data_IF_328563985153
#
_entry.id   IF_328563985153
#
_cell.length_a   1.000
_cell.length_b   1.000
_cell.length_c   1.000
_cell.angle_alpha   90.00
_cell.angle_beta   90.00
_cell.angle_gamma   90.00
#
_symmetry.space_group_name_H-M   'P 1'
#
loop_
_entity.id
_entity.type
_entity.pdbx_description
1 polymer ?
#
# COMPACT_ATOMS: atom_id res chain seq x y z
N UNK A 1 -34.09 -5.75 -13.16
CA UNK A 1 -33.97 -5.66 -11.67
C UNK A 1 -32.36 -5.12 -11.58
N UNK A 2 -31.99 -4.97 -10.90
CA UNK A 2 -31.03 -3.41 -10.49
C UNK A 2 -30.40 -4.74 -9.40
N UNK A 3 -29.17 -5.24 -10.08
CA UNK A 3 -27.96 -5.93 -9.79
C UNK A 3 -26.95 -4.82 -8.86
N UNK A 4 -27.70 -5.05 -7.06
CA UNK A 4 -26.22 -4.22 -6.43
C UNK A 4 -25.21 -4.84 -6.70
N UNK A 5 -24.14 -4.24 -6.68
CA UNK A 5 -22.92 -4.98 -6.28
C UNK A 5 -22.64 -4.72 -4.92
N UNK A 6 -22.53 -6.19 -4.38
CA UNK A 6 -22.17 -6.54 -3.15
C UNK A 6 -21.07 -5.49 -2.91
N UNK A 7 -21.15 -4.60 -2.21
CA UNK A 7 -19.87 -4.04 -1.66
C UNK A 7 -18.53 -5.18 -1.68
N UNK A 8 -17.42 -4.95 -1.54
CA UNK A 8 -16.27 -6.39 -1.84
C UNK A 8 -16.42 -6.71 -0.64
N UNK A 9 -16.02 -8.34 0.11
CA UNK A 9 -16.26 -8.18 1.50
C UNK A 9 -15.33 -7.48 2.25
N UNK A 10 -15.44 -6.58 2.98
CA UNK A 10 -14.47 -6.11 3.75
C UNK A 10 -13.26 -6.87 4.04
N UNK A 11 -12.05 -7.03 4.02
CA UNK A 11 -10.86 -7.27 4.88
C UNK A 11 -11.05 -6.14 6.10
N UNK A 12 -11.63 -6.31 6.69
CA UNK A 12 -11.33 -5.66 8.15
C UNK A 12 -10.40 -6.24 8.75
N UNK A 13 -9.81 -4.97 8.72
CA UNK A 13 -8.12 -4.79 9.63
C UNK A 13 -8.71 -4.40 11.14
N UNK A 14 -8.97 -4.99 12.22
CA UNK A 14 -8.93 -5.21 13.16
C UNK A 14 -8.14 -5.00 14.10
N UNK A 15 -7.22 -3.93 15.09
CA UNK A 15 -6.86 -3.69 16.25
C UNK A 15 -7.94 -4.65 17.22
N UNK A 16 -7.11 -5.84 17.95
CA UNK A 16 -7.41 -5.92 18.93
C UNK A 16 -7.54 -4.97 20.00
N UNK A 17 -8.42 -5.10 20.91
CA UNK A 17 -8.34 -4.00 22.04
C UNK A 17 -8.52 -4.54 23.53
N UNK A 18 -7.32 -3.94 24.40
CA UNK A 18 -7.38 -5.18 25.68
C UNK A 18 -7.12 -6.71 25.52
N UNK A 19 -5.99 -6.80 24.52
CA UNK A 19 -5.74 -8.37 24.18
C UNK A 19 -4.27 -8.14 24.42
N UNK A 20 -4.40 -9.37 25.69
CA UNK A 20 -2.53 -9.77 26.18
C UNK A 20 -2.00 -10.41 25.46
N UNK A 21 -0.70 -10.68 25.78
CA UNK A 21 0.11 -11.38 24.91
C UNK A 21 -0.26 -12.82 24.82
N UNK A 22 -0.90 -13.62 25.80
CA UNK A 22 -1.28 -14.90 26.26
C UNK A 22 -2.52 -15.16 25.16
N UNK A 23 -3.53 -13.76 24.98
CA UNK A 23 -4.51 -14.38 24.55
C UNK A 23 -4.37 -14.19 22.92
N UNK A 24 -3.24 -13.08 22.58
CA UNK A 24 -2.55 -12.94 20.93
C UNK A 24 -2.27 -14.24 20.41
N UNK A 25 -1.21 -14.86 21.67
CA UNK A 25 -0.63 -16.15 21.10
C UNK A 25 -1.82 -17.45 21.43
N UNK A 26 -2.81 -17.22 22.44
CA UNK A 26 -3.77 -18.45 22.29
C UNK A 26 -4.28 -18.30 20.66
N UNK A 27 -4.92 -17.17 20.41
CA UNK A 27 -5.61 -17.32 18.81
C UNK A 27 -5.04 -17.19 17.80
N UNK A 28 -3.75 -17.47 18.08
CA UNK A 28 -2.82 -17.30 16.74
C UNK A 28 -2.60 -18.49 16.63
N UNK A 29 -2.42 -19.89 17.82
CA UNK A 29 -2.49 -21.26 18.02
C UNK A 29 -3.52 -22.04 17.60
N UNK A 30 -4.90 -21.33 17.89
CA UNK A 30 -6.04 -21.90 17.90
C UNK A 30 -6.81 -21.94 16.13
N UNK A 31 -6.45 -20.02 15.57
CA UNK A 31 -6.62 -20.22 14.19
C UNK A 31 -5.52 -20.78 13.30
N UNK A 32 -4.47 -21.40 13.53
CA UNK A 32 -3.20 -22.06 13.17
C UNK A 32 -3.86 -23.87 12.86
N UNK A 33 -4.16 -24.22 13.96
CA UNK A 33 -4.73 -25.53 13.90
C UNK A 33 -6.24 -25.91 13.20
N UNK A 34 -6.88 -24.57 13.36
CA UNK A 34 -8.10 -24.89 12.21
C UNK A 34 -7.79 -24.62 10.99
N UNK A 35 -6.57 -24.05 10.38
CA UNK A 35 -6.86 -23.90 9.37
C UNK A 35 -5.98 -24.96 8.72
N UNK A 36 -4.74 -25.72 9.19
CA UNK A 36 -4.66 -27.10 9.11
C UNK A 36 -5.52 -28.01 9.23
N UNK A 37 -6.29 -28.27 9.91
CA UNK A 37 -7.83 -29.00 9.79
C UNK A 37 -8.60 -28.92 8.83
N UNK A 38 -9.07 -27.75 8.06
CA UNK A 38 -9.52 -27.31 7.15
C UNK A 38 -9.00 -27.32 5.76
N UNK A 39 -7.58 -27.20 5.39
CA UNK A 39 -7.00 -27.25 4.42
C UNK A 39 -6.04 -28.10 4.11
N UNK A 40 -5.42 -29.12 5.28
CA UNK A 40 -4.53 -29.73 5.29
C UNK A 40 -3.27 -29.04 5.24
N UNK A 41 -2.18 -30.18 6.04
CA UNK A 41 -0.77 -29.44 6.25
C UNK A 41 -0.14 -29.14 5.44
N UNK A 42 -0.04 -29.84 3.80
CA UNK A 42 0.56 -30.22 2.64
C UNK A 42 0.32 -29.17 1.89
N UNK A 43 -0.99 -28.86 2.11
CA UNK A 43 -1.32 -27.15 1.40
C UNK A 43 -0.52 -26.25 2.03
N UNK A 44 -0.38 -25.97 2.78
CA UNK A 44 0.24 -24.58 3.22
C UNK A 44 1.54 -24.48 2.30
N UNK A 45 2.10 -23.62 1.95
CA UNK A 45 3.05 -22.78 1.77
C UNK A 45 4.06 -22.25 3.02
N UNK A 46 5.53 -22.45 2.40
CA UNK A 46 6.45 -22.79 3.97
C UNK A 46 6.45 -21.47 4.08
N UNK A 47 6.56 -21.28 5.00
CA UNK A 47 6.10 -19.81 5.90
C UNK A 47 4.83 -19.37 5.74
N UNK A 48 4.46 -20.13 5.33
CA UNK A 48 2.63 -18.95 5.59
C UNK A 48 2.42 -18.81 6.83
N UNK A 49 1.94 -17.31 6.64
CA UNK A 49 1.92 -16.27 8.26
C UNK A 49 0.29 -16.40 8.59
N UNK A 50 0.11 -15.89 9.77
CA UNK A 50 -1.13 -16.31 10.38
C UNK A 50 -0.87 -15.05 10.70
N UNK A 51 -1.64 -13.55 11.29
CA UNK A 51 -1.09 -12.56 12.16
C UNK A 51 -2.39 -11.72 12.39
N UNK A 52 -1.72 -11.03 13.53
CA UNK A 52 -2.92 -9.33 14.08
C UNK A 52 -2.66 -8.08 14.78
N UNK A 53 -3.11 -7.93 14.76
CA UNK A 53 -2.54 -6.10 15.32
C UNK A 53 -3.77 -6.10 16.40
N UNK A 54 -2.88 -5.33 17.79
CA UNK A 54 -3.63 -5.21 19.00
C UNK A 54 -2.78 -4.15 19.45
N UNK A 55 -3.51 -3.45 20.92
CA UNK A 55 -3.07 -2.60 21.01
C UNK A 55 -2.16 -2.88 22.29
N UNK A 56 -0.45 -2.26 22.12
CA UNK A 56 0.57 -2.66 23.03
C UNK A 56 0.18 -2.57 24.23
N UNK A 57 0.80 -3.21 25.32
CA UNK A 57 1.07 -2.29 26.60
C UNK A 57 1.43 -1.45 26.40
N UNK A 58 2.36 -0.78 25.83
CA UNK A 58 2.86 0.42 25.81
C UNK A 58 2.21 1.63 25.36
N UNK A 59 1.14 2.51 25.83
CA UNK A 59 0.25 3.48 25.59
C UNK A 59 0.93 3.98 24.39
N UNK A 60 0.44 4.26 23.23
CA UNK A 60 0.49 5.33 21.54
C UNK A 60 1.54 3.75 20.91
N UNK A 61 1.27 2.51 21.18
CA UNK A 61 2.21 1.71 19.98
C UNK A 61 1.52 0.55 19.94
N UNK A 62 1.16 0.07 18.51
CA UNK A 62 0.45 -1.06 18.33
C UNK A 62 1.36 -2.10 18.01
N UNK A 63 1.05 -3.74 18.45
CA UNK A 63 1.83 -4.60 18.50
C UNK A 63 1.12 -5.74 17.17
N UNK A 64 2.28 -6.18 16.51
CA UNK A 64 2.09 -6.83 15.24
C UNK A 64 2.52 -8.27 16.18
N UNK A 65 1.61 -9.48 16.04
CA UNK A 65 1.75 -10.75 16.64
C UNK A 65 1.69 -11.38 15.03
N UNK A 66 2.78 -12.80 15.32
CA UNK A 66 2.51 -13.55 13.76
C UNK A 66 2.57 -14.69 14.20
N UNK A 67 1.96 -15.98 13.72
CA UNK A 67 2.79 -17.55 13.53
C UNK A 67 2.68 -17.84 12.07
N UNK A 68 3.64 -18.61 12.04
CA UNK A 68 4.40 -18.79 10.91
C UNK A 68 4.71 -20.36 10.50
N UNK A 69 3.97 -21.19 9.67
CA UNK A 69 4.13 -22.33 9.41
C UNK A 69 5.67 -22.83 8.59
N UNK A 70 6.51 -23.56 9.79
CA UNK A 70 7.22 -23.56 9.05
C UNK A 70 7.58 -25.30 8.55
N UNK A 71 7.84 -25.44 7.18
CA UNK A 71 7.51 -27.30 6.44
C UNK A 71 8.74 -28.09 6.64
N UNK A 72 10.02 -27.52 6.99
CA UNK A 72 11.24 -28.22 7.36
C UNK A 72 10.96 -28.38 8.73
N UNK A 73 10.03 -28.36 9.64
CA UNK A 73 10.15 -28.69 11.10
C UNK A 73 8.66 -29.58 11.22
N UNK A 74 7.82 -29.57 10.15
CA UNK A 74 6.24 -29.74 10.28
C UNK A 74 5.27 -29.42 11.52
N UNK A 75 5.71 -27.50 11.92
CA UNK A 75 4.97 -27.21 13.05
C UNK A 75 4.89 -25.48 12.66
N UNK A 76 4.30 -24.99 13.56
CA UNK A 76 4.18 -23.80 13.70
C UNK A 76 4.90 -23.21 14.91
N UNK A 77 5.23 -22.06 14.00
CA UNK A 77 6.69 -21.04 14.87
C UNK A 77 5.79 -20.15 15.05
N UNK A 78 5.54 -19.34 16.69
CA UNK A 78 4.79 -18.03 16.86
C UNK A 78 6.25 -17.17 17.24
N UNK A 79 6.26 -16.17 16.17
CA UNK A 79 7.52 -15.18 15.60
C UNK A 79 7.46 -14.09 17.13
N UNK A 80 8.69 -13.28 17.33
CA UNK A 80 8.93 -12.35 18.58
C UNK A 80 7.63 -11.29 17.91
N UNK A 81 7.12 -10.59 18.86
CA UNK A 81 6.51 -9.59 18.76
C UNK A 81 6.92 -8.34 18.47
N UNK A 82 6.16 -7.51 17.52
CA UNK A 82 7.02 -6.06 17.08
C UNK A 82 5.80 -5.03 17.29
N UNK A 83 6.59 -3.95 18.02
CA UNK A 83 5.81 -2.67 18.69
C UNK A 83 6.19 -1.53 17.51
N UNK A 84 5.28 -0.97 16.97
CA UNK A 84 5.22 -0.15 15.87
C UNK A 84 4.38 1.25 16.38
N UNK A 85 5.19 1.94 16.23
CA UNK A 85 5.12 3.34 16.22
C UNK A 85 4.78 4.53 15.52
N UNK A 86 4.40 5.22 15.23
CA UNK A 86 3.93 6.33 14.24
C UNK A 86 4.83 7.35 14.41
N UNK A 87 5.74 7.75 13.23
CA UNK A 87 6.83 8.66 12.94
C UNK A 87 6.24 10.17 12.33
N UNK A 88 7.26 11.14 12.62
CA UNK A 88 6.95 11.71 11.05
C UNK A 88 7.01 11.73 9.56
N UNK A 89 8.00 10.42 9.99
CA UNK A 89 8.49 9.91 8.79
C UNK A 89 7.81 8.21 8.20
N UNK A 90 7.00 8.05 8.97
CA UNK A 90 6.06 6.81 9.13
C UNK A 90 6.34 6.23 10.27
N UNK A 91 5.93 4.45 9.57
CA UNK A 91 5.78 3.78 10.73
C UNK A 91 7.09 3.25 11.36
N UNK A 92 7.59 3.25 12.18
CA UNK A 92 9.33 2.82 12.92
C UNK A 92 8.67 1.87 13.98
N UNK A 93 9.78 0.71 14.05
CA UNK A 93 9.29 -0.45 14.89
C UNK A 93 10.73 0.20 16.26
N UNK A 94 9.68 0.11 17.42
CA UNK A 94 10.59 0.42 18.52
C UNK A 94 10.10 -0.58 19.75
N UNK A 95 10.98 -1.77 19.75
CA UNK A 95 11.19 -2.86 20.56
C UNK A 95 11.87 -2.90 22.07
N UNK A 96 12.34 -1.36 22.00
CA UNK A 96 13.09 -1.45 23.04
C UNK A 96 11.89 -0.55 24.69
N UNK A 97 12.64 -1.51 25.95
CA UNK A 97 11.80 -1.05 27.03
C UNK A 97 11.57 0.58 27.23
N UNK A 98 9.99 0.55 28.01
CA UNK A 98 9.63 1.85 27.67
C UNK A 98 9.85 3.00 28.56
N UNK A 99 10.93 2.30 29.41
CA UNK A 99 11.57 3.42 30.64
C UNK A 99 13.36 3.70 30.09
N UNK A 100 13.88 2.94 28.88
CA UNK A 100 14.93 2.79 28.48
C UNK A 100 15.51 4.34 27.79
N UNK A 101 16.46 4.22 28.01
CA UNK A 101 17.44 5.84 27.25
C UNK A 101 16.69 5.38 25.81
N UNK A 102 17.43 4.15 24.91
CA UNK A 102 17.21 3.61 23.94
C UNK A 102 15.61 4.22 23.17
N UNK A 103 14.42 3.36 24.00
CA UNK A 103 13.32 4.15 23.51
C UNK A 103 13.10 5.42 23.65
N UNK A 104 13.43 5.85 24.41
CA UNK A 104 13.21 7.56 24.42
C UNK A 104 13.87 8.51 23.41
N UNK A 105 15.04 8.07 23.10
CA UNK A 105 16.14 8.78 22.37
C UNK A 105 15.65 8.20 20.53
N UNK A 106 14.91 7.22 20.42
CA UNK A 106 14.16 6.85 19.09
C UNK A 106 12.45 7.57 18.92
N UNK A 107 12.15 7.67 20.12
CA UNK A 107 10.90 8.48 20.38
C UNK A 107 10.66 9.81 19.94
N UNK A 108 12.17 10.86 20.39
CA UNK A 108 12.86 12.03 20.04
C UNK A 108 13.34 12.12 18.74
N UNK A 109 14.37 11.21 18.21
CA UNK A 109 14.56 11.11 16.98
C UNK A 109 13.65 11.39 16.09
N UNK A 110 12.22 9.89 16.16
CA UNK A 110 11.10 10.45 14.83
C UNK A 110 9.76 11.00 15.06
N UNK A 111 10.01 12.29 15.73
CA UNK A 111 9.27 13.03 16.53
C UNK A 111 7.78 12.18 16.61
N UNK A 112 7.89 10.90 17.26
CA UNK A 112 6.84 10.10 17.36
C UNK A 112 5.19 10.59 18.50
N UNK A 113 4.47 10.34 17.74
CA UNK A 113 3.28 10.78 18.41
C UNK A 113 2.73 10.44 19.78
N UNK A 114 2.44 10.59 20.66
CA UNK A 114 1.93 10.27 21.62
C UNK A 114 0.42 9.91 21.72
N UNK A 115 -0.12 9.01 21.44
CA UNK A 115 -1.38 8.43 21.45
C UNK A 115 -1.84 8.62 19.95
N UNK A 116 -1.65 7.43 19.44
CA UNK A 116 -1.80 6.99 17.47
C UNK A 116 -3.51 6.35 17.56
N UNK A 117 -3.88 5.75 19.28
CA UNK A 117 -4.96 4.86 18.14
C UNK A 117 -6.17 5.19 19.23
N UNK A 118 -7.26 6.50 18.16
CA UNK A 118 -8.86 6.86 18.73
C UNK A 118 -9.54 6.18 17.53
N UNK A 119 -10.33 6.22 17.53
CA UNK A 119 -11.53 6.04 16.66
C UNK A 119 -11.37 7.33 15.32
N UNK A 120 -10.59 8.22 15.66
CA UNK A 120 -10.26 9.40 14.68
C UNK A 120 -9.16 9.33 13.84
N UNK A 121 -8.22 7.66 14.06
CA UNK A 121 -7.01 7.84 13.10
C UNK A 121 -6.71 6.62 12.91
N UNK A 122 -8.14 5.90 12.05
CA UNK A 122 -7.71 4.84 11.09
C UNK A 122 -7.21 4.33 10.25
N UNK A 123 -6.74 5.89 9.60
CA UNK A 123 -6.01 5.87 8.23
C UNK A 123 -4.48 5.62 8.81
N UNK A 124 -4.40 5.66 9.99
CA UNK A 124 -2.77 5.61 10.19
C UNK A 124 -2.83 3.95 10.45
N UNK A 125 -3.98 3.02 11.07
CA UNK A 125 -3.42 1.50 11.19
C UNK A 125 -3.39 1.13 9.30
N UNK A 126 -4.34 1.32 8.99
CA UNK A 126 -3.87 1.10 7.24
C UNK A 126 -2.60 1.00 6.36
N UNK A 127 -1.84 2.45 6.97
CA UNK A 127 -0.55 2.55 6.32
C UNK A 127 0.59 1.48 7.31
N UNK A 128 -0.08 1.16 8.19
CA UNK A 128 0.70 0.30 9.25
C UNK A 128 0.92 -1.20 8.51
N UNK A 129 -0.75 -1.54 8.43
CA UNK A 129 -0.64 -2.48 7.29
C UNK A 129 0.04 -2.94 6.23
N UNK A 130 0.02 -1.82 5.50
CA UNK A 130 0.57 -1.64 4.24
C UNK A 130 2.40 -1.68 4.38
N UNK A 131 2.94 -1.16 5.59
CA UNK A 131 4.40 -1.53 5.96
C UNK A 131 4.65 -2.88 6.51
N UNK A 132 3.38 -3.31 6.84
CA UNK A 132 3.88 -4.70 7.73
C UNK A 132 4.01 -5.81 6.51
N UNK A 133 2.76 -5.93 5.07
CA UNK A 133 2.92 -6.54 4.89
C UNK A 133 4.09 -6.74 3.62
N UNK A 134 4.64 -5.44 3.69
CA UNK A 134 5.82 -5.09 3.29
C UNK A 134 7.33 -5.68 3.83
N UNK A 135 7.14 -5.33 4.91
CA UNK A 135 8.78 -5.57 5.79
C UNK A 135 8.30 -6.80 6.45
N UNK A 136 7.00 -7.54 6.03
CA UNK A 136 7.10 -9.20 7.67
C UNK A 136 6.56 -9.89 6.30
N UNK A 137 6.85 -9.96 5.10
CA UNK A 137 6.92 -11.02 4.15
C UNK A 137 5.18 -11.76 4.66
N UNK A 138 3.84 -11.07 4.70
CA UNK A 138 2.48 -10.99 5.07
C UNK A 138 1.81 -11.05 4.22
N UNK A 139 0.63 -11.96 3.89
CA UNK A 139 -0.22 -11.63 3.36
C UNK A 139 -1.60 -11.15 4.02
N UNK A 140 -3.09 -10.54 3.22
CA UNK A 140 -3.91 -10.18 4.17
C UNK A 140 -4.84 -11.48 4.54
N UNK A 141 -4.61 -12.39 3.74
CA UNK A 141 -5.17 -13.67 3.87
C UNK A 141 -5.04 -14.36 4.84
N UNK A 142 -3.77 -14.05 5.58
CA UNK A 142 -3.40 -14.13 7.09
C UNK A 142 -4.08 -13.92 8.03
N UNK A 143 -4.66 -12.36 7.93
CA UNK A 143 -4.89 -11.77 9.00
C UNK A 143 -5.96 -12.25 10.23
N UNK A 144 -5.92 -12.19 11.05
CA UNK A 144 -6.69 -12.91 12.09
C UNK A 144 -7.65 -10.97 12.71
N UNK A 145 -8.92 -10.83 12.14
CA UNK A 145 -9.57 -10.02 12.76
C UNK A 145 -10.99 -11.44 13.68
N UNK A 146 -11.20 -10.55 14.60
CA UNK A 146 -12.57 -11.02 15.71
C UNK A 146 -13.58 -10.58 14.74
N UNK A 147 -14.65 -11.56 14.77
CA UNK A 147 -16.06 -11.20 14.12
C UNK A 147 -17.06 -9.81 14.79
N UNK A 148 -16.39 -9.36 15.88
CA UNK A 148 -17.22 -8.67 16.78
C UNK A 148 -16.32 -7.41 17.57
N UNK A 149 -16.18 -6.15 16.99
CA UNK A 149 -15.88 -5.13 17.35
C UNK A 149 -15.50 -3.69 16.39
N UNK A 150 -16.36 -2.61 16.97
CA UNK A 150 -16.21 -1.06 16.18
C UNK A 150 -14.73 -1.01 14.88
N UNK A 151 -15.40 -1.28 14.13
CA UNK A 151 -14.10 -0.93 13.19
C UNK A 151 -13.57 0.82 12.43
N UNK A 152 -12.98 1.45 12.81
CA UNK A 152 -12.85 2.61 12.06
C UNK A 152 -12.76 2.82 10.53
N UNK A 153 -13.88 3.45 9.97
CA UNK A 153 -13.45 3.37 8.44
C UNK A 153 -12.59 4.49 8.09
N UNK A 154 -12.26 4.21 7.11
CA UNK A 154 -11.66 5.35 6.40
C UNK A 154 -12.67 5.47 5.24
N UNK A 155 -12.58 6.45 4.76
CA UNK A 155 -13.41 6.79 3.49
C UNK A 155 -12.15 7.84 2.51
N UNK A 156 -11.89 7.36 1.56
CA UNK A 156 -11.47 8.18 0.75
C UNK A 156 -12.56 8.75 -0.17
N UNK A 157 -12.06 10.03 -0.64
CA UNK A 157 -13.07 10.61 -1.19
C UNK A 157 -12.35 11.02 -3.40
N UNK A 158 -12.89 11.18 -3.62
CA UNK A 158 -12.46 11.83 -5.41
C UNK A 158 -12.37 13.38 -5.01
N UNK A 159 -11.22 13.85 -5.01
CA UNK A 159 -11.48 15.58 -5.39
C UNK A 159 -12.01 15.86 -6.72
N UNK A 160 -12.28 15.33 -7.45
CA UNK A 160 -13.00 15.79 -8.84
C UNK A 160 -14.51 16.12 -8.99
N UNK A 161 -14.73 15.93 -7.82
CA UNK A 161 -16.63 16.59 -8.06
C UNK A 161 -16.99 17.62 -7.21
N UNK A 162 -17.53 18.21 -7.49
CA UNK A 162 -17.89 19.73 -6.83
C UNK A 162 -19.73 19.19 -6.09
N UNK A 163 -19.77 18.10 -6.08
CA UNK A 163 -20.98 17.07 -5.35
C UNK A 163 -20.04 16.28 -4.92
N UNK A 164 -21.06 15.91 -3.27
CA UNK A 164 -20.08 14.73 -2.57
C UNK A 164 -21.48 13.85 -2.70
N UNK A 165 -20.89 12.73 -3.83
CA UNK A 165 -21.14 11.28 -4.27
C UNK A 165 -20.07 10.76 -3.81
N UNK A 166 -20.86 9.75 -3.03
CA UNK A 166 -19.66 8.81 -2.23
C UNK A 166 -19.26 7.81 -2.72
N UNK A 167 -17.88 7.66 -3.99
CA UNK A 167 -17.86 6.81 -3.98
C UNK A 167 -16.22 6.16 -3.28
N UNK A 168 -16.58 4.78 -2.29
CA UNK A 168 -15.26 4.45 -1.20
C UNK A 168 -14.40 3.49 -2.41
N UNK A 169 -13.16 3.98 -2.02
CA UNK A 169 -12.17 2.48 -2.40
C UNK A 169 -11.71 1.98 -1.36
N UNK A 170 -11.49 0.86 -0.80
CA UNK A 170 -10.90 0.27 0.07
C UNK A 170 -9.64 0.95 0.53
N UNK A 171 -9.88 1.21 1.93
CA UNK A 171 -8.97 1.93 2.63
C UNK A 171 -6.90 1.32 1.98
N UNK A 172 -6.51 0.24 1.74
CA UNK A 172 -5.68 -0.09 1.47
C UNK A 172 -4.98 0.51 -0.40
N UNK A 173 -6.60 0.25 -0.97
CA UNK A 173 -6.36 0.91 -2.59
C UNK A 173 -6.29 2.37 -2.35
N UNK A 174 -7.01 3.64 -1.21
CA UNK A 174 -7.31 4.03 -1.52
C UNK A 174 -5.79 4.78 -1.39
N UNK A 175 -5.10 4.64 0.18
CA UNK A 175 -3.88 5.34 0.55
C UNK A 175 -2.76 4.83 -0.17
N UNK A 176 -2.60 4.31 -1.33
CA UNK A 176 -1.06 4.29 -2.35
C UNK A 176 -1.88 5.42 -2.98
N UNK A 177 -2.93 6.11 -3.08
CA UNK A 177 -3.79 7.02 -4.28
C UNK A 177 -3.75 8.24 -3.82
N UNK A 178 -3.66 8.31 -2.09
CA UNK A 178 -3.60 9.29 -1.95
C UNK A 178 -2.22 10.43 -1.12
N UNK A 179 -2.05 11.47 -0.96
CA UNK A 179 -0.84 12.16 -1.06
C UNK A 179 -0.83 11.93 0.20
N UNK A 180 0.54 11.64 0.96
CA UNK A 180 1.12 11.38 2.32
C UNK A 180 1.12 12.64 3.00
N UNK A 181 1.06 13.80 2.55
CA UNK A 181 1.15 15.08 3.21
C UNK A 181 0.62 15.79 3.42
N UNK A 182 -0.70 15.54 2.13
CA UNK A 182 -2.18 15.62 2.28
C UNK A 182 -3.00 15.55 3.17
N UNK A 183 -2.52 13.72 3.12
CA UNK A 183 -3.17 12.96 4.21
C UNK A 183 -3.03 13.52 5.88
N UNK A 184 -1.38 13.74 5.84
CA UNK A 184 -1.45 13.95 7.79
C UNK A 184 -2.15 15.20 8.16
N UNK A 185 -2.40 16.48 7.30
CA UNK A 185 -2.85 17.57 7.46
C UNK A 185 -4.20 17.50 7.52
N UNK A 186 -5.18 16.55 6.77
CA UNK A 186 -6.35 16.65 6.95
C UNK A 186 -6.85 15.46 7.80
N UNK A 187 -6.10 14.38 8.62
CA UNK A 187 -5.98 13.81 9.59
C UNK A 187 -5.97 14.44 10.74
N UNK A 188 -5.25 15.45 11.09
CA UNK A 188 -4.51 16.49 12.02
C UNK A 188 -6.12 17.63 12.65
N UNK A 189 -6.98 17.55 11.43
CA UNK A 189 -8.28 18.43 11.30
C UNK A 189 -9.50 17.72 11.16
N UNK A 190 -9.08 16.44 11.88
CA UNK A 190 -10.36 15.87 12.41
C UNK A 190 -11.62 15.27 11.19
N UNK A 191 -10.85 15.42 9.99
CA UNK A 191 -11.69 15.01 8.92
C UNK A 191 -11.40 13.41 8.21
N UNK A 192 -12.20 12.70 7.83
CA UNK A 192 -12.50 11.37 7.65
C UNK A 192 -12.28 11.02 6.23
N UNK A 193 -12.67 12.21 5.49
CA UNK A 193 -12.08 11.83 3.81
C UNK A 193 -10.84 12.69 3.45
N UNK A 194 -10.28 11.72 2.58
CA UNK A 194 -9.11 12.60 2.14
C UNK A 194 -9.05 12.10 0.68
N UNK A 195 -8.34 13.42 -0.15
CA UNK A 195 -8.35 13.22 -1.33
C UNK A 195 -7.59 12.20 -2.03
N UNK A 196 -8.03 11.54 -3.30
CA UNK A 196 -7.11 11.27 -4.11
C UNK A 196 -6.01 12.43 -4.69
N UNK A 197 -5.07 11.91 -5.21
CA UNK A 197 -4.09 12.58 -5.88
C UNK A 197 -4.40 13.10 -7.31
N UNK A 198 -4.34 14.33 -7.67
CA UNK A 198 -4.75 14.66 -8.97
C UNK A 198 -3.35 14.93 -10.07
N UNK A 199 -2.51 15.31 -9.23
CA UNK A 199 -1.30 15.16 -10.15
C UNK A 199 0.15 14.50 -9.34
N UNK A 200 -0.30 13.52 -9.27
CA UNK A 200 0.80 12.44 -8.62
C UNK A 200 2.19 12.31 -9.26
N UNK A 201 3.25 12.91 -8.58
CA UNK A 201 4.62 12.66 -9.35
C UNK A 201 5.85 12.10 -8.23
N UNK A 202 6.75 11.27 -8.48
CA UNK A 202 7.65 10.62 -7.75
C UNK A 202 8.83 11.23 -7.62
N UNK A 203 8.77 11.27 -6.35
CA UNK A 203 9.96 12.25 -5.93
C UNK A 203 11.54 11.17 -5.90
N UNK A 204 12.52 11.66 -5.80
CA UNK A 204 13.43 10.89 -6.52
C UNK A 204 14.53 10.29 -5.43
N UNK A 205 14.61 10.92 -4.35
CA UNK A 205 14.66 10.95 -2.82
C UNK A 205 14.33 9.83 -2.41
N UNK A 206 12.86 9.24 -2.39
CA UNK A 206 12.20 8.40 -1.42
C UNK A 206 11.68 7.15 -2.32
N UNK A 207 11.40 7.60 -3.61
CA UNK A 207 10.15 7.00 -4.71
C UNK A 207 8.73 6.88 -4.64
N UNK A 208 8.28 7.84 -3.61
CA UNK A 208 6.93 8.04 -3.65
C UNK A 208 6.21 9.04 -3.60
N UNK A 209 4.97 8.79 -4.01
CA UNK A 209 3.96 9.60 -5.05
C UNK A 209 3.31 10.83 -4.06
N UNK A 210 3.68 11.98 -4.55
CA UNK A 210 2.80 13.27 -3.60
C UNK A 210 2.29 13.78 -5.08
N UNK A 211 1.20 14.57 -4.42
CA UNK A 211 0.47 15.64 -5.33
C UNK A 211 1.35 16.69 -5.26
N UNK A 212 1.57 16.83 -6.86
CA UNK A 212 2.78 18.20 -7.14
C UNK A 212 2.39 19.64 -6.63
N UNK A 213 1.76 20.30 -6.46
CA UNK A 213 1.29 21.62 -5.82
C UNK A 213 1.49 21.44 -4.94
N UNK A 214 1.38 20.60 -4.02
CA UNK A 214 1.61 20.26 -2.24
C UNK A 214 3.63 19.59 -2.18
N UNK A 215 3.90 18.77 -3.09
CA UNK A 215 5.38 18.72 -3.27
C UNK A 215 6.34 20.04 -3.39
N UNK A 216 5.75 20.91 -4.51
CA UNK A 216 6.55 21.95 -4.78
C UNK A 216 6.40 23.31 -3.83
N UNK A 217 5.23 23.33 -2.92
CA UNK A 217 5.30 24.23 -1.86
C UNK A 217 5.35 24.10 -0.89
N UNK A 218 6.14 22.74 -0.79
CA UNK A 218 6.51 21.84 0.61
C UNK A 218 7.88 22.41 0.75
N UNK A 219 8.56 22.31 -0.26
CA UNK A 219 9.93 22.26 -0.68
C UNK A 219 10.38 23.94 -1.11
N UNK A 220 9.52 24.30 -1.49
CA UNK A 220 9.64 26.11 -1.70
C UNK A 220 10.28 26.71 -0.43
N UNK A 221 9.18 26.11 1.21
CA UNK A 221 9.13 26.75 1.94
C UNK A 221 10.38 26.61 2.41
N UNK A 222 11.69 25.97 2.46
CA UNK A 222 12.48 24.99 2.66
C UNK A 222 13.54 26.21 1.87
N UNK A 223 13.43 26.62 1.08
CA UNK A 223 14.09 27.36 0.16
C UNK A 223 14.68 26.53 -0.82
N UNK A 224 14.57 25.78 -1.23
CA UNK A 224 14.20 24.43 -2.07
C UNK A 224 13.66 24.70 -3.42
N UNK A 225 14.06 25.07 -4.92
CA UNK A 225 12.95 24.93 -5.76
C UNK A 225 12.89 23.91 -7.14
N UNK A 226 12.26 22.91 -6.92
CA UNK A 226 12.21 21.38 -7.42
C UNK A 226 12.16 21.97 -9.01
N UNK A 227 12.20 21.38 -9.87
CA UNK A 227 12.48 20.69 -10.72
C UNK A 227 12.05 19.44 -11.90
N UNK A 228 10.91 19.44 -12.56
CA UNK A 228 10.47 18.13 -12.72
C UNK A 228 11.66 17.84 -14.27
N UNK A 229 11.45 16.14 -13.87
CA UNK A 229 12.29 15.35 -14.57
C UNK A 229 14.01 15.57 -14.18
N UNK A 230 14.62 16.09 -12.84
CA UNK A 230 15.80 16.21 -12.06
C UNK A 230 15.25 15.92 -11.08
N UNK A 231 14.57 16.76 -10.15
CA UNK A 231 14.31 15.96 -8.76
C UNK A 231 12.49 15.00 -8.52
N UNK A 232 11.97 15.00 -9.56
CA UNK A 232 11.12 14.51 -9.40
C UNK A 232 10.62 14.00 -10.85
N UNK A 233 9.38 12.92 -11.00
CA UNK A 233 9.30 12.77 -12.24
C UNK A 233 7.05 12.44 -12.08
N UNK A 234 6.85 12.95 -13.03
CA UNK A 234 5.28 12.67 -13.57
C UNK A 234 4.88 11.72 -13.28
N UNK A 235 3.86 10.73 -12.40
CA UNK A 235 3.50 9.30 -12.36
C UNK A 235 2.28 9.00 -13.29
N UNK A 236 2.60 9.17 -14.52
CA UNK A 236 1.32 8.78 -16.06
C UNK A 236 0.85 7.73 -15.48
N UNK A 237 1.34 6.58 -15.42
CA UNK A 237 0.51 5.28 -14.62
C UNK A 237 -0.36 5.98 -13.77
N UNK A 238 -0.05 5.93 -12.55
CA UNK A 238 -0.37 6.02 -11.26
C UNK A 238 -1.83 7.29 -11.88
N UNK A 239 -1.68 8.52 -12.71
CA UNK A 239 -2.70 9.46 -12.69
C UNK A 239 -3.68 8.65 -13.40
N UNK A 240 -3.51 7.50 -14.40
CA UNK A 240 -4.51 6.75 -15.36
C UNK A 240 -5.07 6.13 -14.18
N UNK A 241 -4.79 5.48 -13.31
CA UNK A 241 -5.05 4.31 -12.79
C UNK A 241 -6.77 5.38 -11.76
N UNK A 242 -5.60 6.60 -11.10
CA UNK A 242 -6.53 7.28 -10.49
C UNK A 242 -8.01 8.13 -11.40
N UNK A 243 -7.69 8.27 -12.52
CA UNK A 243 -8.47 8.64 -13.92
C UNK A 243 -9.43 7.40 -13.53
N UNK A 244 -9.13 6.49 -14.01
CA UNK A 244 -9.74 5.14 -14.07
C UNK A 244 -11.16 5.20 -12.94
N UNK A 245 -10.49 4.77 -11.59
CA UNK A 245 -11.18 4.99 -10.19
C UNK A 245 -11.68 5.39 -9.90
N UNK A 246 -11.80 7.33 -10.37
CA UNK A 246 -12.23 8.78 -9.98
C UNK A 246 -13.39 8.74 -11.04
N UNK A 247 -13.41 7.67 -11.90
CA UNK A 247 -14.83 8.07 -12.99
C UNK A 247 -15.84 7.42 -12.46
N UNK A 248 -17.00 8.13 -11.93
CA UNK A 248 -18.34 8.11 -11.28
C UNK A 248 -19.53 8.25 -11.56
N UNK A 249 -19.60 8.61 -12.98
CA UNK A 249 -21.22 8.82 -13.75
C UNK A 249 -21.26 7.52 -14.63
N UNK A 250 -21.27 5.84 -14.22
CA UNK A 250 -20.98 4.77 -14.98
C UNK A 250 -21.96 4.01 -14.11
N UNK A 251 -22.71 3.07 -15.00
CA UNK A 251 -23.29 1.79 -14.60
C UNK A 251 -22.04 0.76 -14.43
N UNK A 252 -22.61 -0.82 -13.67
CA UNK A 252 -22.34 -1.34 -13.36
C UNK A 252 -20.71 -2.13 -14.54
N UNK A 253 -21.43 -2.31 -15.69
CA UNK A 253 -20.76 -2.75 -17.18
C UNK A 253 -19.88 -2.01 -17.06
N UNK A 254 -20.06 -0.39 -17.01
CA UNK A 254 -18.93 0.49 -17.54
C UNK A 254 -17.91 0.71 -16.66
N UNK A 255 -18.51 0.72 -15.42
CA UNK A 255 -17.20 0.67 -14.27
C UNK A 255 -16.37 -0.42 -14.44
N UNK A 256 -16.87 -1.90 -14.47
CA UNK A 256 -15.98 -3.02 -14.29
C UNK A 256 -15.46 -2.68 -15.93
N UNK A 257 -15.64 -2.38 -17.32
CA UNK A 257 -14.70 -1.84 -18.34
C UNK A 257 -13.84 -1.28 -17.95
N UNK A 258 -13.94 -0.04 -16.69
CA UNK A 258 -12.70 0.85 -16.41
C UNK A 258 -12.02 -0.18 -15.59
N UNK A 259 -12.10 -1.10 -14.90
CA UNK A 259 -11.53 -2.04 -13.89
C UNK A 259 -10.65 -2.68 -14.72
N UNK A 260 -11.23 -3.62 -16.02
CA UNK A 260 -10.97 -4.16 -17.28
C UNK A 260 -9.27 -3.45 -17.94
N UNK A 261 -9.87 -2.06 -18.19
CA UNK A 261 -8.79 -1.54 -18.85
C UNK A 261 -7.26 -0.77 -17.88
N UNK A 262 -7.69 -0.82 -16.55
CA UNK A 262 -6.74 -0.39 -15.68
C UNK A 262 -5.57 -2.38 -16.10
N UNK A 263 -6.64 -3.52 -15.50
CA UNK A 263 -5.93 -4.79 -15.43
C UNK A 263 -5.19 -5.18 -17.10
N UNK A 264 -5.88 -4.74 -17.91
CA UNK A 264 -5.20 -5.49 -19.43
C UNK A 264 -4.77 -4.43 -19.96
N UNK A 265 -4.39 -3.02 -19.93
CA UNK A 265 -4.14 -2.31 -20.81
C UNK A 265 -3.07 -1.07 -19.02
N UNK A 266 -3.57 -0.31 -18.79
CA UNK A 266 -2.69 0.37 -17.58
C UNK A 266 -1.31 -0.17 -16.77
N UNK A 267 -1.54 -1.44 -16.45
CA UNK A 267 -0.87 -2.12 -15.55
C UNK A 267 -0.01 -3.01 -16.27
N UNK A 268 0.16 -2.49 -17.66
CA UNK A 268 0.85 -3.89 -18.53
C UNK A 268 2.16 -2.88 -18.82
N UNK A 269 3.49 -3.27 -18.67
CA UNK A 269 4.54 -3.13 -19.69
C UNK A 269 5.09 -2.76 -20.74
N UNK A 270 4.65 -1.75 -21.50
CA UNK A 270 4.92 -2.10 -22.68
C UNK A 270 6.50 -2.37 -23.51
N UNK A 271 7.46 -2.87 -22.45
CA UNK A 271 8.38 -3.46 -23.49
C UNK A 271 8.51 -4.87 -22.89
N UNK A 272 7.84 -5.47 -21.74
CA UNK A 272 7.61 -7.27 -21.47
C UNK A 272 6.61 -7.37 -22.27
N UNK A 273 4.90 -6.34 -22.25
CA UNK A 273 3.54 -6.91 -22.43
C UNK A 273 2.90 -7.70 -21.54
N UNK A 274 3.89 -7.91 -20.48
CA UNK A 274 3.01 -8.42 -18.90
C UNK A 274 3.12 -7.28 -17.71
N UNK A 275 2.60 -7.81 -16.41
CA UNK A 275 2.10 -6.87 -15.53
C UNK A 275 3.40 -6.34 -14.84
N UNK A 276 3.74 -5.26 -14.99
CA UNK A 276 4.96 -4.94 -13.64
C UNK A 276 5.34 -5.20 -13.14
N UNK A 277 6.74 -5.37 -12.97
CA UNK A 277 7.61 -5.76 -12.03
C UNK A 277 8.57 -5.47 -11.53
N UNK A 278 9.09 -5.30 -9.95
CA UNK A 278 9.70 -4.23 -9.58
C UNK A 278 9.89 -2.75 -9.87
N UNK A 279 8.72 -2.06 -10.43
CA UNK A 279 8.38 -1.00 -10.82
C UNK A 279 8.95 0.00 -10.76
N UNK A 280 9.98 0.90 -11.81
CA UNK A 280 10.78 1.71 -11.74
C UNK A 280 9.74 2.81 -12.86
N UNK A 281 10.41 4.29 -12.47
CA UNK A 281 9.94 5.59 -13.63
C UNK A 281 10.62 6.15 -13.78
N UNK A 282 10.89 6.29 -15.29
CA UNK A 282 11.91 7.39 -16.11
C UNK A 282 11.76 8.57 -15.56
N UNK A 283 12.66 9.63 -16.04
CA UNK A 283 12.24 11.38 -16.15
C UNK A 283 11.68 11.71 -17.18
N UNK A 284 10.90 10.53 -18.09
CA UNK A 284 9.45 10.97 -18.98
C UNK A 284 8.29 10.89 -18.33
N UNK A 285 8.26 10.22 -17.28
CA UNK A 285 7.13 10.06 -16.16
C UNK A 285 6.65 8.20 -16.93
N UNK A 286 7.09 7.65 -17.55
CA UNK A 286 6.63 6.28 -17.68
C UNK A 286 7.35 5.57 -16.66
N UNK A 287 6.48 4.46 -16.38
CA UNK A 287 6.82 3.29 -15.93
C UNK A 287 7.49 1.93 -16.62
N UNK A 288 8.11 1.07 -15.70
CA UNK A 288 8.52 0.24 -16.25
C UNK A 288 9.15 -1.00 -15.19
N UNK A 289 8.99 -2.29 -15.70
CA UNK A 289 9.53 -3.33 -15.10
C UNK A 289 11.14 -2.90 -14.93
N UNK A 290 11.81 -2.93 -13.69
CA UNK A 290 12.93 -2.59 -13.41
C UNK A 290 13.82 -3.53 -14.60
N UNK A 291 13.99 -4.99 -15.01
CA UNK A 291 14.30 -5.62 -15.71
C UNK A 291 14.63 -5.58 -17.02
N UNK A 292 13.34 -5.40 -17.43
CA UNK A 292 13.46 -5.21 -18.78
C UNK A 292 13.76 -4.13 -19.29
N UNK A 293 13.49 -3.03 -18.60
CA UNK A 293 14.28 -1.32 -19.16
C UNK A 293 15.56 -1.32 -18.70
N UNK A 294 16.31 -1.99 -18.08
CA UNK A 294 16.94 -1.99 -17.54
C UNK A 294 18.48 -2.92 -18.67
N UNK A 295 17.76 -4.25 -19.45
CA UNK A 295 17.80 -5.34 -20.71
C UNK A 295 17.90 -3.87 -21.78
N UNK A 296 16.80 -3.31 -22.12
CA UNK A 296 16.54 -1.98 -22.92
C UNK A 296 17.84 -1.53 -23.40
N UNK A 297 18.06 -0.52 -21.92
CA UNK A 297 19.23 0.50 -21.58
C UNK A 297 20.71 -0.20 -22.12
N UNK A 298 21.07 -1.10 -21.42
CA UNK A 298 22.19 -2.20 -21.77
C UNK A 298 22.39 -2.99 -23.33
N UNK A 299 21.31 -3.21 -24.15
CA UNK A 299 21.14 -3.37 -25.66
C UNK A 299 21.62 -2.07 -26.25
N UNK A 300 21.83 -0.98 -25.53
CA UNK A 300 22.23 0.27 -26.31
C UNK A 300 23.88 0.59 -26.16
N UNK A 301 24.50 -0.02 -25.17
CA UNK A 301 25.74 -0.05 -24.94
C UNK A 301 26.82 -0.22 -26.27
N UNK A 302 27.40 0.79 -26.62
CA UNK A 302 28.64 0.89 -27.23
C UNK A 302 29.92 1.26 -26.92
N UNK A 303 30.62 0.08 -26.88
CA UNK A 303 32.14 0.02 -25.60
C UNK A 303 32.01 0.09 -24.11
N UNK A 304 32.90 0.73 -23.13
CA UNK A 304 33.03 0.58 -22.18
C UNK A 304 31.77 1.90 -21.70
N UNK A 305 31.17 2.83 -22.24
CA UNK A 305 30.51 4.05 -21.66
C UNK A 305 29.26 3.25 -21.19
N UNK A 306 28.58 4.18 -20.21
CA UNK A 306 27.04 4.08 -19.64
C UNK A 306 26.47 4.62 -20.58
N UNK A 307 25.72 3.50 -21.22
CA UNK A 307 24.36 3.76 -22.59
C UNK A 307 23.30 4.93 -21.57
N UNK A 308 23.54 6.27 -22.65
CA UNK A 308 22.46 7.16 -22.47
C UNK A 308 21.47 6.99 -23.99
N UNK A 309 20.63 6.37 -23.43
CA UNK A 309 19.43 6.28 -24.83
C UNK A 309 18.17 6.90 -24.97
N UNK A 310 17.14 6.48 -25.56
CA UNK A 310 16.30 7.62 -26.14
C UNK A 310 15.27 6.59 -24.85
N UNK A 311 14.61 7.48 -24.11
CA UNK A 311 13.66 6.61 -23.86
C UNK A 311 12.61 6.00 -24.32
N UNK A 312 12.25 4.57 -24.28
CA UNK A 312 11.72 4.08 -24.84
C UNK A 312 9.69 4.72 -25.56
N UNK A 313 9.80 5.49 -24.77
CA UNK A 313 8.17 5.70 -24.85
C UNK A 313 8.00 7.22 -24.94
N UNK A 314 9.38 7.86 -24.56
CA UNK A 314 9.17 9.36 -24.92
C UNK A 314 10.77 9.47 -25.77
N UNK A 315 10.96 9.18 -26.92
CA UNK A 315 12.21 9.67 -27.36
C UNK A 315 13.08 11.11 -26.92
N UNK A 316 12.32 12.10 -27.08
CA UNK A 316 13.15 13.22 -27.04
C UNK A 316 13.76 13.21 -25.13
N UNK A 317 13.30 12.43 -24.37
CA UNK A 317 14.00 12.32 -23.29
C UNK A 317 14.94 11.54 -22.82
N UNK A 318 16.37 11.58 -22.48
CA UNK A 318 17.19 10.56 -22.68
C UNK A 318 17.18 9.92 -21.41
N UNK A 319 17.99 8.98 -21.36
CA UNK A 319 17.98 8.20 -20.06
C UNK A 319 19.19 7.39 -19.59
N UNK A 320 19.75 7.16 -18.06
CA UNK A 320 20.85 6.52 -18.16
C UNK A 320 19.80 5.36 -16.89
N UNK A 321 20.73 4.38 -16.75
CA UNK A 321 20.13 3.46 -15.57
C UNK A 321 20.09 4.54 -13.48
N UNK A 322 20.61 5.83 -14.00
CA UNK A 322 20.46 6.26 -12.78
C UNK A 322 19.72 7.08 -12.60
N UNK A 323 18.64 7.67 -13.59
CA UNK A 323 17.40 8.46 -13.89
C UNK A 323 16.48 7.47 -13.43
N UNK A 324 16.51 6.17 -13.42
CA UNK A 324 15.27 5.05 -13.03
C UNK A 324 15.26 5.21 -11.62
N UNK A 325 13.99 5.64 -11.20
CA UNK A 325 14.02 6.05 -9.30
C UNK A 325 12.89 5.03 -9.14
N UNK A 326 12.70 3.79 -8.38
CA UNK A 326 11.97 2.77 -7.83
C UNK A 326 10.13 3.79 -7.38
N UNK A 327 9.60 3.25 -8.44
CA UNK A 327 8.03 3.98 -8.16
C UNK A 327 7.51 3.02 -6.60
N UNK A 328 7.41 3.75 -5.39
CA UNK A 328 6.96 2.65 -4.59
C UNK A 328 5.27 2.28 -4.44
N UNK A 329 4.52 3.60 -5.32
CA UNK A 329 2.98 3.05 -4.95
C UNK A 329 2.62 2.75 -6.41
N UNK A 330 3.35 2.85 -7.36
CA UNK A 330 2.69 1.80 -8.56
C UNK A 330 3.05 0.28 -8.07
N UNK A 331 4.48 -0.05 -7.33
CA UNK A 331 4.26 -1.15 -6.93
C UNK A 331 3.41 -1.90 -5.63
N UNK A 332 3.14 -1.11 -4.96
CA UNK A 332 2.36 -1.79 -4.03
C UNK A 332 0.72 -1.69 -4.78
N UNK A 333 0.21 -0.66 -5.98
CA UNK A 333 -0.70 -0.88 -6.47
C UNK A 333 -0.59 -2.23 -7.19
N UNK A 334 0.31 -2.41 -8.28
CA UNK A 334 0.49 -3.99 -8.89
C UNK A 334 -0.08 -4.97 -8.16
N UNK A 335 0.91 -5.12 -6.74
CA UNK A 335 0.79 -6.36 -5.63
C UNK A 335 -0.67 -6.58 -5.30
N UNK A 336 -1.30 -5.06 -4.89
CA UNK A 336 -3.01 -4.86 -4.48
C UNK A 336 -3.68 -5.18 -5.21
N UNK A 337 -3.36 -4.92 -6.44
CA UNK A 337 -4.95 -4.80 -7.55
C UNK A 337 -5.21 -6.42 -7.76
N UNK A 338 -4.86 -7.78 -7.65
CA UNK A 338 -5.43 -8.70 -8.26
C UNK A 338 -6.50 -9.22 -7.21
N UNK A 339 -6.50 -8.55 -6.00
CA UNK A 339 -7.43 -8.87 -4.47
C UNK A 339 -8.18 -8.06 -4.89
N UNK A 340 -8.27 -6.71 -5.41
CA UNK A 340 -9.29 -5.50 -5.43
C UNK A 340 -10.37 -6.06 -6.59
N UNK A 341 -9.25 -6.22 -7.80
CA UNK A 341 -10.02 -6.79 -9.04
C UNK A 341 -10.87 -7.89 -9.18
N UNK A 342 -10.55 -8.81 -8.12
CA UNK A 342 -11.46 -10.03 -8.18
C UNK A 342 -12.79 -9.63 -6.81
N UNK A 343 -12.26 -9.21 -5.80
CA UNK A 343 -13.85 -9.03 -4.88
C UNK A 343 -14.85 -7.82 -5.59
N UNK A 344 -14.11 -6.86 -6.81
CA UNK A 344 -15.18 -6.47 -7.77
C UNK A 344 -15.68 -7.00 -9.09
N UNK A 345 -15.37 -8.45 -8.86
CA UNK A 345 -15.86 -8.93 -9.74
C UNK A 345 -17.58 -9.55 -9.48
N UNK A 346 -18.55 -9.52 -10.41
CA UNK A 346 -19.82 -10.44 -9.72
C UNK A 346 -19.68 -11.50 -9.41
N UNK A 347 -20.13 -12.20 -8.40
CA UNK A 347 -20.17 -13.26 -8.72
C UNK A 347 -21.49 -14.03 -8.95
N UNK A 348 -20.84 -14.80 -10.06
CA UNK A 348 -21.93 -15.60 -10.76
C UNK A 348 -22.37 -16.57 -9.87
N UNK A 349 -23.81 -16.42 -9.65
CA UNK A 349 -24.63 -16.89 -8.81
C UNK A 349 -24.86 -18.64 -9.50
N UNK A 350 -24.03 -19.06 -8.69
CA UNK A 350 -24.47 -20.85 -9.68
C UNK A 350 -25.53 -21.40 -8.94
N UNK A 351 -26.64 -20.50 -9.65
CA UNK A 351 -28.18 -21.51 -9.31
C UNK A 351 -28.17 -22.46 -9.92
N UNK A 352 -27.24 -23.68 -9.27
CA UNK A 352 -27.33 -24.70 -10.07
C UNK A 352 -29.35 -25.22 -9.32
N UNK A 353 -30.20 -25.44 -9.88
CA UNK A 353 -31.34 -25.49 -10.18
C UNK A 353 -31.51 -27.19 -9.67
#
# INVERSE_FOLDING_TARGET
MLEKFEQPQEHIISIHRNMDDTKAKSLLENTAKKIERERGKENLADNYKLWLLRHSSVPGLVTFESIAYNKGLDQWVVQTPKRYMNSENGWVINNHNPRSQSFNQLVTNSGGKKDIITDENSVLIESLVIHIMESQACSLDGHISDLVQKVTQVKATSRYIVKEERFSLPGYIANILICPWTKEKILEKGKSTVPLMKHPVVLKDDGKSYERDALVARYKKWGIDLIEGVHYYNNIVLKAIIGYLASQEKTPAEYLELLNKINDEVLIDSLSYEQFADTVISPSGFSFSKEEIMTYIASKKIGLMEPLVADPLNPNVKITKSDLIFNENLELFVRLWPAFYMSMKPQVENNIF
#
